data_IF_670982548568
#
_entry.id   IF_670982548568
#
_cell.length_a   1.000
_cell.length_b   1.000
_cell.length_c   1.000
_cell.angle_alpha   90.00
_cell.angle_beta   90.00
_cell.angle_gamma   90.00
#
_symmetry.space_group_name_H-M   'P 1'
#
loop_
_entity.id
_entity.type
_entity.pdbx_description
1 polymer ?
#
# COMPACT_ATOMS: atom_id res chain seq x y z
N UNK A 1 4.10 16.28 9.90
CA UNK A 1 2.84 15.49 10.79
C UNK A 1 2.83 13.86 10.42
N UNK A 2 3.67 13.33 11.31
CA UNK A 2 3.81 11.84 11.02
C UNK A 2 2.30 11.03 10.39
N UNK A 3 1.62 11.12 9.82
CA UNK A 3 0.51 10.26 9.79
C UNK A 3 0.50 8.81 9.90
N UNK A 4 0.02 8.70 11.09
CA UNK A 4 0.56 7.07 11.79
C UNK A 4 -0.73 6.46 10.48
N UNK A 5 -0.41 6.05 9.44
CA UNK A 5 -0.96 4.93 8.39
C UNK A 5 -1.32 3.75 9.84
N UNK A 6 -2.45 3.26 10.16
CA UNK A 6 -2.86 1.92 10.37
C UNK A 6 -2.06 0.51 10.03
N UNK A 7 -1.15 0.07 9.55
CA UNK A 7 -0.74 -1.22 9.14
C UNK A 7 -0.66 -1.89 10.20
N UNK A 8 -0.79 -3.49 9.38
CA UNK A 8 -0.65 -4.58 10.36
C UNK A 8 0.97 -4.39 10.41
N UNK A 9 0.89 -5.65 11.70
CA UNK A 9 2.53 -5.50 11.69
C UNK A 9 3.37 -6.62 10.16
N UNK A 10 2.17 -7.25 9.39
CA UNK A 10 3.25 -7.57 8.29
C UNK A 10 3.29 -6.45 7.49
N UNK A 11 2.27 -5.52 7.22
CA UNK A 11 2.52 -4.39 6.39
C UNK A 11 3.37 -3.81 6.53
N UNK A 12 3.41 -3.44 8.17
CA UNK A 12 5.06 -2.40 8.36
C UNK A 12 6.18 -3.18 8.03
N UNK A 13 6.41 -4.46 8.35
CA UNK A 13 7.58 -5.31 7.92
C UNK A 13 7.61 -5.18 6.69
N UNK A 14 6.63 -5.65 5.92
CA UNK A 14 7.04 -5.82 3.95
C UNK A 14 7.28 -3.91 3.76
N UNK A 15 6.13 -3.01 4.28
CA UNK A 15 7.02 -1.96 4.27
C UNK A 15 8.60 -1.13 4.15
N UNK A 16 8.90 -2.14 5.49
CA UNK A 16 10.17 -1.68 6.24
C UNK A 16 11.42 -2.21 5.25
N UNK A 17 11.26 -3.40 4.23
CA UNK A 17 12.07 -4.12 3.32
C UNK A 17 11.91 -3.28 2.12
N UNK A 18 11.22 -2.41 1.90
CA UNK A 18 11.12 -1.49 0.84
C UNK A 18 12.14 0.27 1.09
N UNK A 19 12.46 0.11 2.32
CA UNK A 19 13.31 1.39 2.51
C UNK A 19 14.77 1.50 1.88
N UNK A 20 15.00 2.39 1.84
CA UNK A 20 16.88 2.48 0.59
C UNK A 20 17.57 1.67 0.97
N UNK A 21 18.07 1.89 2.47
CA UNK A 21 18.58 0.54 2.88
C UNK A 21 18.23 -0.91 2.46
N UNK A 22 17.79 -1.16 2.39
CA UNK A 22 17.29 -2.53 2.38
C UNK A 22 17.43 -3.11 0.98
N UNK A 23 17.19 -2.31 -0.02
CA UNK A 23 16.70 -2.29 -1.30
C UNK A 23 18.30 -2.37 -2.12
N UNK A 24 18.94 -1.47 -0.98
CA UNK A 24 20.79 -1.15 -1.58
C UNK A 24 21.59 -2.57 -1.36
N UNK A 25 20.80 -3.36 -0.28
CA UNK A 25 21.43 -4.72 -0.62
C UNK A 25 20.94 -6.13 -1.20
N UNK A 26 19.68 -5.32 -2.05
CA UNK A 26 19.04 -6.43 -2.56
C UNK A 26 19.89 -6.77 -3.94
N UNK A 27 19.71 -7.73 -4.48
CA UNK A 27 19.72 -8.28 -5.91
C UNK A 27 18.32 -8.22 -7.01
N UNK A 28 18.41 -8.16 -7.82
CA UNK A 28 17.43 -7.97 -9.29
C UNK A 28 16.19 -9.46 -8.63
N UNK A 29 16.69 -10.16 -8.54
CA UNK A 29 15.70 -11.05 -8.21
C UNK A 29 15.35 -11.41 -6.56
N UNK A 30 15.77 -10.39 -5.71
CA UNK A 30 14.85 -9.99 -4.55
C UNK A 30 14.23 -8.79 -4.78
N UNK A 31 14.47 -8.25 -5.38
CA UNK A 31 13.74 -6.67 -5.87
C UNK A 31 12.61 -7.51 -6.46
N UNK A 32 12.59 -8.28 -7.80
CA UNK A 32 11.35 -8.65 -8.73
C UNK A 32 10.50 -9.56 -7.49
N UNK A 33 10.86 -9.86 -6.71
CA UNK A 33 9.80 -10.87 -5.50
C UNK A 33 9.15 -9.80 -4.48
N UNK A 34 10.16 -8.86 -4.13
CA UNK A 34 9.72 -7.77 -3.26
C UNK A 34 7.84 -6.85 -3.72
N UNK A 35 8.55 -6.19 -5.15
CA UNK A 35 7.27 -5.80 -5.90
C UNK A 35 6.49 -6.44 -6.18
N UNK A 36 6.67 -8.27 -6.31
CA UNK A 36 5.48 -9.03 -6.53
C UNK A 36 4.18 -9.34 -5.51
N UNK A 37 5.45 -9.14 -3.51
CA UNK A 37 4.30 -9.16 -2.53
C UNK A 37 3.99 -7.64 -2.62
N UNK A 38 4.56 -6.50 -2.61
CA UNK A 38 4.03 -5.13 -2.50
C UNK A 38 2.86 -5.32 -3.21
N UNK A 39 2.96 -5.15 -4.63
CA UNK A 39 1.47 -5.30 -5.46
C UNK A 39 0.56 -6.34 -4.96
N UNK A 40 0.82 -7.46 -3.97
CA UNK A 40 -0.55 -8.31 -3.87
C UNK A 40 -0.94 -7.84 -2.65
N UNK A 41 -0.21 -6.79 -1.67
CA UNK A 41 -0.39 -6.26 -0.32
C UNK A 41 -1.44 -4.83 -1.01
N UNK A 42 -0.89 -4.50 -1.93
CA UNK A 42 -1.50 -3.18 -3.13
C UNK A 42 -2.88 -3.43 -2.81
N UNK A 43 -2.84 -4.59 -3.95
CA UNK A 43 -4.29 -4.59 -4.48
C UNK A 43 -5.61 -5.58 -3.21
N UNK A 44 -4.96 -5.70 -2.23
CA UNK A 44 -5.71 -6.37 -1.22
C UNK A 44 -6.63 -5.12 -0.27
N UNK A 45 -5.39 -4.21 -0.24
CA UNK A 45 -6.14 -3.01 0.49
C UNK A 45 -7.04 -2.31 -0.35
N UNK A 46 -6.91 -2.41 -1.97
CA UNK A 46 -7.49 -1.60 -2.53
C UNK A 46 -8.90 -2.24 -2.82
N UNK A 47 -9.13 -3.33 -3.32
CA UNK A 47 -9.98 -4.38 -2.70
C UNK A 47 -10.98 -4.34 -1.43
N UNK A 48 -10.58 -4.12 -0.58
CA UNK A 48 -11.28 -4.31 0.99
C UNK A 48 -11.84 -2.20 0.65
N UNK A 49 -10.62 -1.68 0.27
CA UNK A 49 -11.40 -0.29 0.13
C UNK A 49 -12.45 0.05 -0.33
N UNK A 50 -12.34 -0.48 -1.93
CA UNK A 50 -13.70 -0.42 -2.95
C UNK A 50 -15.00 -1.01 -2.45
N UNK A 51 -14.59 -2.37 -1.45
CA UNK A 51 -15.75 -3.40 -1.29
C UNK A 51 -16.37 -2.55 -0.58
N UNK A 52 -15.70 -1.75 1.04
CA UNK A 52 -16.38 -0.66 1.72
C UNK A 52 -17.11 0.23 1.55
N UNK A 53 -16.86 1.05 0.09
CA UNK A 53 -16.88 1.95 -0.76
C UNK A 53 -18.97 1.64 -1.53
N UNK A 54 -18.50 -0.01 -1.78
CA UNK A 54 -19.73 -0.69 -2.51
C UNK A 54 -20.90 -0.94 -1.48
N UNK A 55 -20.45 -1.48 -0.10
CA UNK A 55 -21.39 -1.86 0.75
C UNK A 55 -21.96 -0.63 1.38
N UNK A 56 -21.24 0.53 1.36
CA UNK A 56 -21.20 1.70 1.72
C UNK A 56 -22.69 2.69 0.60
N UNK A 57 -22.22 2.35 -0.57
CA UNK A 57 -23.01 2.67 -1.57
C UNK A 57 -24.65 2.35 -1.39
N UNK A 58 -24.33 0.81 -1.30
CA UNK A 58 -25.88 0.28 -1.12
C UNK A 58 -26.50 0.73 0.64
N UNK A 59 -25.94 1.01 1.43
CA UNK A 59 -26.35 1.71 2.83
C UNK A 59 -26.63 3.27 2.47
N UNK A 60 -25.75 4.03 1.53
CA UNK A 60 -25.99 5.75 1.84
C UNK A 60 -26.10 5.86 0.85
N UNK A 61 -27.48 5.12 0.05
CA UNK A 61 -28.85 5.93 -0.50
C UNK A 61 -29.63 6.89 0.50
N UNK A 62 -29.35 7.01 1.58
CA UNK A 62 -29.87 8.33 2.36
C UNK A 62 -28.48 8.92 3.18
N UNK A 63 -27.81 9.80 2.84
CA UNK A 63 -27.08 11.24 3.46
C UNK A 63 -25.77 10.97 3.98
N UNK A 64 -24.63 11.13 3.36
CA UNK A 64 -23.66 12.58 3.48
C UNK A 64 -22.83 12.16 4.60
N UNK A 65 -22.36 10.99 5.22
CA UNK A 65 -21.80 10.92 6.56
C UNK A 65 -20.43 9.79 6.96
N UNK A 66 -19.58 10.03 5.51
CA UNK A 66 -18.99 9.31 5.15
C UNK A 66 -17.17 9.14 5.42
N UNK A 67 -16.75 10.04 5.58
CA UNK A 67 -14.79 10.64 5.81
C UNK A 67 -14.04 9.88 6.30
N UNK A 68 -14.01 9.39 7.65
CA UNK A 68 -12.75 8.99 8.50
C UNK A 68 -12.49 7.79 7.99
N UNK A 69 -13.24 6.75 7.88
CA UNK A 69 -13.06 5.12 7.96
C UNK A 69 -12.31 4.76 5.90
N UNK A 70 -12.70 5.49 5.18
CA UNK A 70 -12.05 5.45 3.78
C UNK A 70 -11.23 5.94 3.95
N UNK A 71 -10.82 7.06 4.52
CA UNK A 71 -9.75 7.98 4.59
C UNK A 71 -8.37 7.02 5.09
N UNK A 72 -8.53 6.36 6.01
CA UNK A 72 -7.53 5.62 6.65
C UNK A 72 -7.70 4.34 5.63
N UNK A 73 -8.26 4.16 4.69
CA UNK A 73 -7.48 3.06 3.63
C UNK A 73 -7.10 3.22 2.81
N UNK A 74 -7.24 4.92 2.12
CA UNK A 74 -7.16 5.24 1.07
C UNK A 74 -5.36 5.43 1.28
N UNK A 75 -4.94 5.96 2.77
CA UNK A 75 -3.79 5.88 2.99
C UNK A 75 -2.78 4.58 2.91
N UNK A 76 -3.62 3.69 3.24
CA UNK A 76 -2.83 2.31 3.07
C UNK A 76 -2.21 2.17 1.36
N UNK A 77 -3.49 2.64 0.35
CA UNK A 77 -2.61 2.11 -0.58
C UNK A 77 -2.22 3.05 -1.15
N UNK A 78 -1.87 4.46 -0.81
CA UNK A 78 -0.81 5.49 -1.07
C UNK A 78 0.97 4.94 -0.59
N UNK A 79 0.32 4.46 0.57
CA UNK A 79 1.70 3.98 1.52
C UNK A 79 2.35 3.03 0.92
N UNK A 80 1.49 1.75 -0.04
CA UNK A 80 2.09 0.72 -0.61
C UNK A 80 2.28 1.17 -2.16
N UNK A 81 1.47 2.13 -2.55
CA UNK A 81 2.25 3.00 -4.38
C UNK A 81 3.33 3.48 -3.99
N UNK A 82 4.03 4.15 -2.90
CA UNK A 82 5.04 4.56 -2.77
C UNK A 82 6.48 3.76 -2.24
N UNK A 83 5.85 2.88 -1.65
CA UNK A 83 7.00 1.81 -1.56
C UNK A 83 6.91 1.08 -2.64
N UNK A 84 5.88 1.01 -3.90
CA UNK A 84 6.13 0.18 -4.74
C UNK A 84 7.35 0.93 -5.71
N UNK A 85 6.81 2.21 -5.81
CA UNK A 85 7.72 3.26 -6.92
C UNK A 85 9.33 3.29 -6.44
N UNK A 86 9.59 3.14 -5.36
CA UNK A 86 11.07 2.85 -4.89
C UNK A 86 11.44 1.96 -5.40
N UNK A 87 10.85 0.74 -5.57
CA UNK A 87 11.33 -0.48 -5.77
C UNK A 87 11.42 -0.61 -7.46
N UNK A 88 10.46 0.09 -7.98
CA UNK A 88 10.60 0.40 -9.55
C UNK A 88 11.58 1.00 -9.58
N UNK A 89 12.25 2.37 -9.37
CA UNK A 89 13.22 3.41 -9.25
C UNK A 89 14.82 2.24 -9.03
N UNK A 90 14.77 1.60 -7.89
CA UNK A 90 15.92 0.38 -7.71
C UNK A 90 15.65 -0.53 -8.70
N UNK A 91 14.99 -0.85 -9.74
CA UNK A 91 14.84 -1.84 -10.35
C UNK A 91 15.44 -1.41 -12.13
N UNK A 92 14.90 -0.38 -12.32
CA UNK A 92 15.08 0.52 -13.54
C UNK A 92 16.83 0.94 -13.65
N UNK A 93 17.29 1.70 -12.14
CA UNK A 93 18.83 2.31 -11.97
C UNK A 93 19.80 0.92 -12.45
N UNK A 94 19.40 -0.29 -12.42
CA UNK A 94 20.15 -1.61 -12.64
C UNK A 94 19.89 -2.32 -14.01
N UNK A 95 18.96 -1.86 -14.42
CA UNK A 95 18.99 -2.29 -16.49
C UNK A 95 19.58 -1.25 -17.06
#
# INVERSE_FOLDING_TARGET
>A
MSNHVNLTPQESSLIAESHPEALARMDEKALKDLQSRLRQAREKNFSLLRRQGAARVEAEGARGAAQPANEKRGEKVEVFDEALARVNERLETRD
#
